data_IF_604156180394
#
_entry.id   IF_604156180394
#
_cell.length_a   1.000
_cell.length_b   1.000
_cell.length_c   1.000
_cell.angle_alpha   90.00
_cell.angle_beta   90.00
_cell.angle_gamma   90.00
#
_symmetry.space_group_name_H-M   'P 1'
#
loop_
_entity.id
_entity.type
_entity.pdbx_description
1 polymer ?
#
# COMPACT_ATOMS: atom_id res chain seq x y z
N UNK A 1 37.79 18.13 6.85
CA UNK A 1 37.04 16.85 7.14
C UNK A 1 36.03 16.49 6.01
N UNK A 2 36.17 16.81 4.79
CA UNK A 2 35.13 17.00 4.53
C UNK A 2 34.22 16.05 3.15
N UNK A 3 35.50 14.96 2.79
CA UNK A 3 35.04 14.27 1.05
C UNK A 3 34.02 12.90 1.26
N UNK A 4 34.49 12.26 2.81
CA UNK A 4 34.33 10.81 3.36
C UNK A 4 32.52 11.18 3.78
N UNK A 5 32.50 12.24 4.50
CA UNK A 5 31.09 11.98 5.52
C UNK A 5 30.27 12.15 4.51
N UNK A 6 30.26 13.22 3.19
CA UNK A 6 28.89 13.48 2.17
C UNK A 6 28.93 12.50 1.26
N UNK A 7 29.95 11.84 0.87
CA UNK A 7 29.62 10.52 -0.05
C UNK A 7 28.89 9.40 0.76
N UNK A 8 29.14 9.28 2.09
CA UNK A 8 28.95 8.40 3.08
C UNK A 8 27.34 8.58 3.21
N UNK A 9 26.93 10.18 3.04
CA UNK A 9 25.52 10.55 3.25
C UNK A 9 24.55 10.86 2.79
N UNK A 10 25.05 10.90 1.15
CA UNK A 10 24.64 10.26 -0.12
C UNK A 10 24.05 9.29 -0.27
N UNK A 11 25.06 8.21 -0.01
CA UNK A 11 24.76 6.80 -0.28
C UNK A 11 23.62 6.39 0.76
N UNK A 12 23.30 7.05 1.73
CA UNK A 12 22.73 6.93 2.99
C UNK A 12 21.17 7.24 2.48
N UNK A 13 20.67 8.51 2.22
CA UNK A 13 19.61 8.77 2.08
C UNK A 13 19.08 8.04 0.45
N UNK A 14 19.88 7.98 -0.38
CA UNK A 14 19.58 7.02 -1.58
C UNK A 14 19.28 5.83 -1.18
N UNK A 15 19.86 5.05 -0.15
CA UNK A 15 19.41 3.60 0.44
C UNK A 15 18.03 3.58 1.38
N UNK A 16 18.05 5.01 1.51
CA UNK A 16 16.62 5.30 2.87
C UNK A 16 15.23 5.59 1.36
N UNK A 17 15.67 5.81 0.37
CA UNK A 17 14.63 6.29 -0.48
C UNK A 17 13.88 5.13 -1.02
N UNK A 18 14.57 4.25 -1.80
CA UNK A 18 14.91 3.19 -1.65
C UNK A 18 14.16 2.20 -1.04
N UNK A 19 14.19 2.19 0.30
CA UNK A 19 13.29 1.09 1.36
C UNK A 19 12.19 1.85 1.04
N UNK A 20 11.78 3.09 1.25
CA UNK A 20 10.14 3.83 0.95
C UNK A 20 9.70 3.75 -0.27
N UNK A 21 10.56 3.78 -1.11
CA UNK A 21 10.19 3.08 -3.02
C UNK A 21 9.52 1.67 -2.60
N UNK A 22 10.43 0.58 -2.36
CA UNK A 22 10.15 -0.54 -2.62
C UNK A 22 9.36 -0.92 -1.11
N UNK A 23 9.37 -0.36 -0.23
CA UNK A 23 7.71 -0.66 0.97
C UNK A 23 6.42 0.01 0.27
N UNK A 24 6.46 1.08 -0.71
CA UNK A 24 5.41 1.50 -1.11
C UNK A 24 4.73 0.35 -2.68
N UNK A 25 6.00 0.17 -3.28
CA UNK A 25 5.54 -1.14 -3.88
C UNK A 25 5.08 -2.17 -3.85
N UNK A 26 5.79 -2.71 -2.44
CA UNK A 26 5.46 -3.98 -2.31
C UNK A 26 4.01 -3.98 -1.68
N UNK A 27 3.58 -2.67 -0.81
CA UNK A 27 1.78 -2.78 -0.56
C UNK A 27 0.94 -2.70 -1.74
N UNK A 28 1.72 -1.84 -2.71
CA UNK A 28 0.76 -1.65 -4.23
C UNK A 28 0.85 -3.53 -4.88
N UNK A 29 1.79 -4.17 -4.92
CA UNK A 29 1.43 -5.47 -5.02
C UNK A 29 0.74 -6.81 -4.55
N UNK A 30 0.67 -6.15 -2.90
CA UNK A 30 -0.44 -6.80 -2.18
C UNK A 30 -1.39 -6.43 -2.19
N UNK A 31 -1.86 -5.33 -2.83
CA UNK A 31 -3.16 -5.02 -2.81
C UNK A 31 -3.83 -5.53 -4.34
N UNK A 32 -3.22 -5.45 -5.47
CA UNK A 32 -2.66 -6.19 -6.78
C UNK A 32 -3.18 -7.61 -6.58
N UNK A 33 -2.76 -8.46 -5.55
CA UNK A 33 -2.97 -9.57 -5.21
C UNK A 33 -3.93 -10.27 -4.39
N UNK A 34 -4.76 -9.30 -4.05
CA UNK A 34 -5.94 -9.33 -3.06
C UNK A 34 -5.29 -9.91 -1.72
N UNK A 35 -3.82 -9.89 -1.57
CA UNK A 35 -3.21 -10.02 0.05
C UNK A 35 -3.78 -8.87 0.34
N UNK A 36 -4.35 -8.78 1.21
CA UNK A 36 -5.12 -8.10 2.09
C UNK A 36 -4.48 -7.90 3.79
N UNK A 37 -4.52 -9.12 3.79
CA UNK A 37 -3.62 -9.47 5.50
C UNK A 37 -2.61 -8.86 5.66
N UNK A 38 -1.95 -9.41 4.83
CA UNK A 38 -0.48 -8.86 4.40
C UNK A 38 0.06 -7.35 3.97
N UNK A 39 -0.55 -7.08 2.91
CA UNK A 39 -1.36 -5.41 3.14
C UNK A 39 -1.10 -4.67 4.33
N UNK A 40 -2.37 -5.31 5.50
CA UNK A 40 -2.49 -4.60 6.62
C UNK A 40 -1.14 -4.59 7.18
N UNK A 41 -0.21 -5.34 7.29
CA UNK A 41 1.03 -5.65 8.38
C UNK A 41 2.19 -4.27 7.59
N UNK A 42 2.27 -4.06 6.71
CA UNK A 42 3.20 -3.35 5.73
C UNK A 42 2.35 -1.54 5.95
N UNK A 43 0.80 -1.68 5.88
CA UNK A 43 0.02 -0.87 6.30
C UNK A 43 0.40 0.25 7.25
N UNK A 44 0.25 -0.89 8.49
CA UNK A 44 0.72 -0.23 10.13
C UNK A 44 2.58 0.21 10.31
N UNK A 45 3.05 -0.18 9.45
CA UNK A 45 4.69 0.39 9.27
C UNK A 45 4.53 1.90 8.33
N UNK A 46 3.65 1.97 7.33
CA UNK A 46 4.10 2.88 6.59
C UNK A 46 4.16 4.32 7.13
N UNK A 47 3.13 4.70 7.87
CA UNK A 47 2.94 6.20 8.64
C UNK A 47 4.30 5.94 9.74
N UNK A 48 4.69 5.49 10.62
CA UNK A 48 6.21 5.62 11.06
C UNK A 48 7.27 5.33 10.09
N UNK A 49 7.42 4.31 9.11
CA UNK A 49 8.59 4.68 8.19
C UNK A 49 8.54 6.62 7.62
N UNK A 50 6.97 6.52 6.99
CA UNK A 50 7.69 8.19 6.23
C UNK A 50 7.60 9.22 7.36
N UNK A 51 7.22 9.85 8.55
CA UNK A 51 7.54 10.18 9.22
C UNK A 51 9.26 10.20 10.03
N UNK A 52 9.49 9.20 10.23
CA UNK A 52 11.31 9.03 10.30
C UNK A 52 12.08 9.54 9.09
N UNK A 53 11.61 8.81 7.76
CA UNK A 53 12.18 9.44 6.95
C UNK A 53 12.08 11.25 6.58
N UNK A 54 10.72 11.60 6.62
CA UNK A 54 10.76 13.41 6.52
C UNK A 54 11.26 13.74 7.76
N UNK A 55 11.13 13.55 9.03
CA UNK A 55 12.65 14.23 9.46
C UNK A 55 13.63 14.07 9.76
N UNK A 56 14.20 13.00 8.76
CA UNK A 56 15.63 13.01 8.78
C UNK A 56 16.38 13.57 7.79
N UNK A 57 15.36 14.10 6.36
CA UNK A 57 15.73 14.23 4.99
C UNK A 57 15.01 15.41 4.32
N UNK A 58 13.57 15.79 5.22
CA UNK A 58 12.91 16.87 4.65
C UNK A 58 12.69 16.89 3.57
N UNK A 59 12.88 17.75 2.83
CA UNK A 59 12.54 18.12 1.33
C UNK A 59 13.38 17.33 0.11
N UNK A 60 14.82 17.17 0.42
CA UNK A 60 15.44 15.72 0.02
C UNK A 60 14.85 14.09 -0.40
N UNK A 61 13.59 14.14 0.09
CA UNK A 61 12.59 13.46 0.08
C UNK A 61 11.71 13.71 -1.18
N UNK A 62 11.42 14.87 -1.83
CA UNK A 62 10.92 15.35 -2.77
C UNK A 62 11.16 14.55 -4.31
N UNK A 63 12.21 14.27 -4.49
CA UNK A 63 12.66 13.25 -5.44
C UNK A 63 11.90 12.17 -5.56
N UNK A 64 11.22 11.57 -4.93
CA UNK A 64 10.50 9.45 -4.55
C UNK A 64 9.04 10.46 -4.42
N UNK A 65 8.59 11.41 -4.38
CA UNK A 65 6.95 12.17 -4.07
C UNK A 65 6.19 11.72 -5.26
N UNK A 66 6.37 12.18 -5.91
CA UNK A 66 5.67 11.85 -7.43
C UNK A 66 5.50 10.08 -7.63
N UNK A 67 6.35 9.60 -7.26
CA UNK A 67 6.24 8.02 -7.21
C UNK A 67 4.93 7.35 -6.76
N UNK A 68 5.69 8.02 -5.06
CA UNK A 68 4.75 7.39 -3.85
C UNK A 68 3.33 7.86 -4.03
N UNK A 69 3.01 8.74 -4.76
CA UNK A 69 1.42 9.36 -4.64
C UNK A 69 1.17 8.45 -6.00
N UNK A 70 1.99 8.06 -7.09
CA UNK A 70 1.10 7.69 -8.25
C UNK A 70 0.77 6.00 -7.31
N UNK A 71 2.17 5.21 -7.01
CA UNK A 71 1.70 3.86 -6.16
C UNK A 71 0.41 4.16 -5.20
N UNK A 72 0.41 5.07 -4.30
CA UNK A 72 -0.96 5.55 -3.30
C UNK A 72 -2.41 5.34 -4.40
N UNK A 73 -2.33 6.43 -5.12
CA UNK A 73 -3.27 6.57 -6.46
C UNK A 73 -3.61 5.37 -6.89
N UNK A 74 -2.81 4.52 -7.34
CA UNK A 74 -2.99 2.80 -8.05
C UNK A 74 -3.69 2.46 -7.22
N UNK A 75 -3.15 2.33 -5.85
CA UNK A 75 -3.50 1.14 -4.73
C UNK A 75 -4.82 1.57 -4.18
N UNK A 76 -5.36 2.88 -4.06
CA UNK A 76 -6.51 3.25 -4.06
C UNK A 76 -7.85 2.20 -4.69
N UNK A 77 -7.26 2.86 -6.23
CA UNK A 77 -8.09 2.43 -7.33
C UNK A 77 -8.72 0.52 -7.18
N UNK A 78 -7.44 -0.48 -7.12
CA UNK A 78 -7.49 -1.48 -6.70
C UNK A 78 -8.15 -1.78 -5.71
N UNK A 79 -8.38 -1.26 -4.73
CA UNK A 79 -9.20 -1.45 -3.13
C UNK A 79 -10.57 -1.00 -3.48
N UNK A 80 -10.98 -0.14 -4.06
CA UNK A 80 -11.90 0.53 -4.62
C UNK A 80 -13.08 -0.76 -5.32
N UNK A 81 -11.97 -1.26 -6.11
CA UNK A 81 -12.55 -1.94 -7.22
C UNK A 81 -12.61 -3.72 -6.59
N UNK A 82 -11.80 -3.75 -5.47
CA UNK A 82 -11.53 -4.81 -4.60
C UNK A 82 -13.34 -4.68 -3.58
N UNK A 83 -13.09 -3.78 -3.07
CA UNK A 83 -14.49 -3.84 -2.23
C UNK A 83 -15.63 -3.86 -3.00
N UNK A 84 -16.07 -3.25 -4.06
CA UNK A 84 -17.42 -3.46 -5.16
C UNK A 84 -17.07 -4.80 -5.46
N UNK A 85 -16.31 -5.16 -6.33
CA UNK A 85 -16.63 -6.85 -6.96
C UNK A 85 -17.29 -7.69 -5.54
N UNK A 86 -16.67 -7.84 -4.00
CA UNK A 86 -16.60 -8.03 -2.83
C UNK A 86 -18.57 -8.05 -2.63
N UNK A 87 -18.64 -6.88 -2.78
CA UNK A 87 -20.49 -6.07 -2.32
C UNK A 87 -21.22 -6.82 -3.05
N UNK A 88 -20.86 -7.09 -4.67
CA UNK A 88 -21.58 -7.45 -5.85
C UNK A 88 -21.86 -9.29 -5.27
N UNK A 89 -20.62 -10.21 -5.11
CA UNK A 89 -20.38 -11.35 -4.76
C UNK A 89 -21.00 -11.66 -3.40
N UNK A 90 -21.33 -10.64 -2.76
CA UNK A 90 -22.19 -10.99 -1.28
C UNK A 90 -23.52 -10.94 -1.49
N UNK A 91 -23.84 -10.10 -2.53
CA UNK A 91 -25.34 -9.94 -2.67
C UNK A 91 -25.79 -10.61 -3.69
N UNK A 92 -25.03 -11.38 -4.67
CA UNK A 92 -25.29 -12.68 -5.60
C UNK A 92 -25.62 -14.03 -4.60
N UNK A 93 -24.53 -13.82 -3.27
CA UNK A 93 -24.94 -15.08 -1.58
C UNK A 93 -25.32 -15.07 -1.41
N UNK A 94 -26.07 -13.80 -1.31
CA UNK A 94 -27.64 -13.58 -0.24
C UNK A 94 -28.65 -13.80 -0.86
N UNK A 95 -28.46 -13.00 -2.15
CA UNK A 95 -29.73 -13.82 -3.35
C UNK A 95 -29.93 -15.29 -3.65
N UNK A 96 -28.97 -16.36 -3.23
CA UNK A 96 -28.88 -17.39 -3.84
C UNK A 96 -29.38 -18.20 -2.17
N UNK A 97 -28.28 -17.61 -1.23
CA UNK A 97 -29.54 -18.25 0.05
C UNK A 97 -31.07 -18.00 0.18
N UNK A 98 -31.24 -17.06 -0.28
CA UNK A 98 -32.91 -16.79 -0.19
C UNK A 98 -33.40 -17.65 -1.05
N UNK A 99 -33.20 -17.88 -2.25
CA UNK A 99 -33.54 -18.52 -3.22
C UNK A 99 -33.61 -20.27 -2.60
N UNK A 100 -32.48 -20.55 -2.10
CA UNK A 100 -32.26 -22.15 -1.35
C UNK A 100 -33.14 -21.73 -0.56
N UNK A 101 -33.18 -21.18 0.84
CA UNK A 101 -34.53 -21.26 1.72
C UNK A 101 -36.58 -21.63 1.13
N UNK A 102 -36.22 -20.43 0.07
CA UNK A 102 -38.03 -21.01 -0.41
C UNK A 102 -37.98 -22.70 -0.50
N UNK A 103 -37.08 -23.53 -1.20
CA UNK A 103 -37.09 -24.71 -1.02
C UNK A 103 -36.87 -25.74 0.01
N UNK A 104 -36.14 -25.28 1.17
CA UNK A 104 -36.30 -25.98 2.25
C UNK A 104 -36.62 -26.04 3.69
N UNK A 105 -37.38 -24.59 3.35
CA UNK A 105 -38.41 -24.29 4.92
C UNK A 105 -39.62 -24.98 4.20
N UNK A 106 -40.40 -25.84 5.26
CA UNK A 106 -41.97 -26.25 4.69
C UNK A 106 -42.81 -25.44 4.81
#
# INVERSE_FOLDING_TARGET
>A
MSNKAVKTYMSSIAKDQLILLSHSKNMLLLAQQHKFAELEVLQKQWQPLLEKMLNRYGEQLNIVRAVLLEDAQQMERVLLASQAELGQHFLQSVKANKSVRKYVEP
#
